data_IF_162118887112
#
_entry.id   IF_162118887112
#
_cell.length_a   1.000
_cell.length_b   1.000
_cell.length_c   1.000
_cell.angle_alpha   90.00
_cell.angle_beta   90.00
_cell.angle_gamma   90.00
#
_symmetry.space_group_name_H-M   'P 1'
#
loop_
_entity.id
_entity.type
_entity.pdbx_description
1 polymer ?
#
# COMPACT_ATOMS: atom_id res chain seq x y z
N UNK A 1 -17.47 -2.20 -6.21
CA UNK A 1 -16.57 -0.63 -5.92
C UNK A 1 -16.73 0.77 -7.00
N UNK A 2 -15.96 0.15 -8.25
CA UNK A 2 -16.18 0.65 -9.05
C UNK A 2 -18.04 1.19 -9.78
N UNK A 3 -18.40 0.21 -10.07
CA UNK A 3 -19.85 0.31 -10.14
C UNK A 3 -20.02 1.47 -9.45
N UNK A 4 -20.23 0.99 -7.94
CA UNK A 4 -20.70 1.84 -7.01
C UNK A 4 -20.31 3.24 -7.29
N UNK A 5 -19.01 4.20 -7.59
CA UNK A 5 -18.51 5.07 -7.82
C UNK A 5 -19.29 6.03 -8.70
N UNK A 6 -19.56 4.85 -10.42
CA UNK A 6 -20.40 5.77 -11.81
C UNK A 6 -21.57 5.30 -11.23
N UNK A 7 -22.65 5.09 -10.02
CA UNK A 7 -23.91 4.86 -9.44
C UNK A 7 -24.03 6.48 -9.25
N UNK A 8 -23.24 7.24 -8.34
CA UNK A 8 -22.87 8.87 -8.26
C UNK A 8 -21.63 9.48 -8.89
N UNK A 9 -22.20 8.59 -10.52
CA UNK A 9 -21.45 9.65 -11.05
C UNK A 9 -19.70 10.34 -10.58
N UNK A 10 -19.08 9.50 -9.78
CA UNK A 10 -17.42 9.58 -9.19
C UNK A 10 -16.91 8.28 -10.70
N UNK A 11 -15.91 8.79 -11.33
CA UNK A 11 -14.85 8.43 -12.13
C UNK A 11 -14.02 7.50 -11.18
N UNK A 12 -13.30 6.75 -11.18
CA UNK A 12 -12.37 5.80 -10.61
C UNK A 12 -11.62 5.90 -11.61
N UNK A 13 -10.20 6.63 -11.14
CA UNK A 13 -8.99 6.26 -11.61
C UNK A 13 -7.69 6.09 -11.33
N UNK A 14 -7.70 4.85 -11.74
CA UNK A 14 -6.09 4.07 -11.50
C UNK A 14 -4.86 4.14 -11.16
N UNK A 15 -4.41 4.08 -9.96
CA UNK A 15 -3.47 5.09 -10.04
C UNK A 15 -2.01 4.41 -9.54
N UNK A 16 -1.41 3.59 -11.24
CA UNK A 16 -0.91 2.75 -11.41
C UNK A 16 0.80 3.97 -11.23
N UNK A 17 2.01 3.11 -10.15
CA UNK A 17 2.76 3.22 -10.43
C UNK A 17 4.18 2.02 -10.88
N UNK A 18 5.10 2.30 -11.73
CA UNK A 18 5.86 1.84 -12.76
C UNK A 18 7.01 1.68 -11.92
N UNK A 19 7.58 0.14 -12.21
CA UNK A 19 8.70 -0.16 -11.59
C UNK A 19 9.53 0.43 -11.73
N UNK A 20 10.02 1.41 -12.78
CA UNK A 20 11.08 2.28 -13.13
C UNK A 20 10.94 4.03 -11.79
N UNK A 21 9.52 3.75 -11.03
CA UNK A 21 9.27 5.18 -10.00
C UNK A 21 8.29 6.11 -11.02
N UNK A 22 7.84 5.74 -12.05
CA UNK A 22 7.17 6.55 -12.65
C UNK A 22 5.54 6.22 -12.46
N UNK A 23 4.59 7.68 -12.43
CA UNK A 23 3.20 7.43 -12.49
C UNK A 23 2.77 7.62 -14.21
N UNK A 24 1.72 6.44 -13.69
CA UNK A 24 0.71 6.05 -15.10
C UNK A 24 0.21 7.40 -16.01
N UNK A 25 0.00 7.75 -16.93
CA UNK A 25 -0.65 9.40 -17.92
C UNK A 25 -1.55 9.16 -16.87
N UNK A 26 -2.86 8.70 -16.72
CA UNK A 26 -4.00 9.39 -16.08
C UNK A 26 -3.61 9.29 -14.62
N UNK A 27 -3.01 8.90 -13.90
CA UNK A 27 -2.42 9.40 -12.39
C UNK A 27 -1.36 10.85 -12.25
N UNK A 28 -0.72 10.89 -13.25
CA UNK A 28 -0.15 12.44 -13.60
C UNK A 28 -0.69 13.41 -13.44
N UNK A 29 -1.88 13.24 -14.44
CA UNK A 29 -3.13 14.23 -15.09
C UNK A 29 -4.04 14.76 -13.60
N UNK A 30 -4.44 14.06 -13.01
CA UNK A 30 -4.83 13.64 -11.51
C UNK A 30 -4.17 14.35 -10.77
N UNK A 31 -2.81 13.60 -10.58
CA UNK A 31 -1.67 14.99 -9.39
C UNK A 31 -1.25 16.52 -9.92
N UNK A 32 -1.46 16.18 -11.35
CA UNK A 32 -1.38 17.73 -11.71
C UNK A 32 -2.37 19.00 -11.86
N UNK A 33 -3.48 18.26 -11.96
CA UNK A 33 -5.10 18.95 -11.40
C UNK A 33 -4.96 19.17 -9.86
N UNK A 34 -4.44 18.20 -8.96
CA UNK A 34 -4.62 18.32 -7.19
C UNK A 34 -3.25 19.10 -6.90
N UNK A 35 -2.29 18.88 -7.68
CA UNK A 35 -1.11 20.00 -7.39
C UNK A 35 -1.56 21.56 -7.27
N UNK A 36 -2.06 21.86 -8.63
CA UNK A 36 -2.34 22.98 -9.15
C UNK A 36 -3.52 23.69 -8.02
N UNK A 37 -3.97 23.06 -7.87
CA UNK A 37 -5.45 23.61 -6.79
C UNK A 37 -5.08 23.61 -5.59
N UNK A 38 -4.15 23.10 -4.75
CA UNK A 38 -3.24 22.94 -3.70
C UNK A 38 -2.57 24.12 -3.94
N UNK A 39 -1.72 24.58 -4.95
CA UNK A 39 -1.40 25.73 -5.15
C UNK A 39 -1.88 27.15 -5.02
N UNK A 40 -2.91 26.62 -5.48
CA UNK A 40 -3.86 27.99 -5.80
C UNK A 40 -4.69 28.39 -4.18
N UNK A 41 -4.97 27.54 -3.43
CA UNK A 41 -6.05 27.28 -2.44
C UNK A 41 -4.51 27.70 -1.37
N UNK A 42 -3.32 27.20 -1.60
CA UNK A 42 -2.09 27.60 -0.38
C UNK A 42 -1.23 28.95 -0.56
N UNK A 43 -1.55 29.26 -1.90
CA UNK A 43 -0.66 30.12 -1.91
C UNK A 43 0.86 30.21 -2.40
N UNK A 44 1.03 29.10 -2.83
CA UNK A 44 2.29 28.24 -2.86
C UNK A 44 2.45 28.02 -4.39
N UNK A 45 3.90 27.85 -4.78
CA UNK A 45 4.28 28.05 -6.35
C UNK A 45 3.78 26.37 -6.57
N UNK A 46 3.19 26.13 -7.91
CA UNK A 46 2.69 24.80 -8.64
C UNK A 46 4.08 24.00 -8.50
N UNK A 47 4.96 24.20 -8.89
CA UNK A 47 6.36 23.12 -8.61
C UNK A 47 6.43 23.04 -7.35
N UNK A 48 6.60 23.52 -6.38
CA UNK A 48 6.18 23.27 -4.75
C UNK A 48 5.32 22.14 -4.81
N UNK A 49 4.22 22.96 -4.86
CA UNK A 49 2.90 21.94 -4.79
C UNK A 49 2.93 20.51 -5.13
N UNK A 50 3.34 20.29 -6.77
CA UNK A 50 3.64 19.20 -7.20
C UNK A 50 4.74 18.23 -6.82
N UNK A 51 5.74 19.41 -6.12
CA UNK A 51 6.89 18.34 -5.77
C UNK A 51 6.74 18.04 -4.04
N UNK A 52 6.22 18.83 -3.35
CA UNK A 52 5.54 17.82 -2.18
C UNK A 52 4.38 16.91 -2.31
N UNK A 53 3.30 16.93 -3.49
CA UNK A 53 2.84 15.81 -3.68
C UNK A 53 2.71 14.55 -3.80
N UNK A 54 4.03 14.44 -5.02
CA UNK A 54 5.20 13.49 -5.41
C UNK A 54 6.23 12.63 -3.81
N UNK A 55 6.68 13.75 -3.48
CA UNK A 55 7.26 13.02 -1.71
C UNK A 55 6.12 11.99 -1.01
N UNK A 56 5.25 13.24 -0.35
CA UNK A 56 4.08 12.57 0.26
C UNK A 56 3.67 10.76 -0.47
N UNK A 57 3.48 11.17 -1.61
CA UNK A 57 2.69 10.11 -2.47
C UNK A 57 4.00 8.63 -2.71
N UNK A 58 5.08 9.18 -2.29
CA UNK A 58 6.07 8.02 -2.14
C UNK A 58 6.52 7.54 -1.04
N UNK A 59 6.30 8.37 -0.03
CA UNK A 59 6.44 7.97 1.42
C UNK A 59 5.22 7.10 1.42
N UNK A 60 3.72 7.21 1.38
CA UNK A 60 2.53 6.81 1.54
C UNK A 60 2.50 5.40 1.07
N UNK A 61 3.63 5.31 -0.50
CA UNK A 61 3.40 3.85 -1.29
C UNK A 61 4.44 3.14 -0.74
N UNK A 62 5.48 3.90 -0.15
CA UNK A 62 6.46 2.84 0.28
C UNK A 62 6.06 1.92 1.70
N UNK A 63 5.28 2.50 2.45
CA UNK A 63 4.64 2.45 4.03
C UNK A 63 3.78 1.62 3.86
N UNK A 64 2.98 1.64 2.43
CA UNK A 64 1.64 0.47 2.33
C UNK A 64 2.24 -0.58 1.80
N UNK A 65 3.33 -0.43 0.62
CA UNK A 65 4.09 -1.69 0.69
C UNK A 65 4.64 -2.71 1.51
N UNK A 66 5.59 -1.91 2.15
CA UNK A 66 5.98 -2.49 3.35
C UNK A 66 4.97 -3.32 4.75
N UNK A 67 3.70 -2.87 4.72
CA UNK A 67 2.13 -3.12 5.43
C UNK A 67 2.07 -4.10 4.71
N UNK A 68 1.60 -3.83 3.64
CA UNK A 68 1.15 -5.50 2.44
C UNK A 68 2.26 -6.63 2.92
N UNK A 69 3.28 -6.51 2.82
CA UNK A 69 4.83 -7.10 2.70
C UNK A 69 4.47 -7.73 4.25
N UNK A 70 4.48 -7.12 5.36
CA UNK A 70 4.30 -7.65 6.88
C UNK A 70 2.93 -8.34 6.98
N UNK A 71 1.53 -8.15 6.53
CA UNK A 71 0.36 -8.63 6.77
C UNK A 71 0.63 -10.02 5.91
N UNK A 72 1.39 -10.30 4.82
CA UNK A 72 1.69 -11.42 3.69
C UNK A 72 2.51 -12.48 4.70
N UNK A 73 3.45 -11.54 5.22
CA UNK A 73 4.51 -12.65 5.48
C UNK A 73 3.73 -13.19 7.47
N UNK A 74 3.05 -12.80 7.97
CA UNK A 74 2.18 -12.82 9.21
C UNK A 74 1.25 -13.81 9.02
N UNK A 75 0.14 -14.24 7.16
CA UNK A 75 -0.57 -14.76 7.23
C UNK A 75 -0.04 -15.88 6.58
N UNK A 76 0.72 -15.61 5.85
CA UNK A 76 2.01 -17.10 5.56
C UNK A 76 2.45 -17.71 6.59
N UNK A 77 2.65 -17.19 7.66
CA UNK A 77 3.41 -17.46 9.16
C UNK A 77 2.36 -18.49 9.69
N UNK A 78 1.22 -18.12 9.83
CA UNK A 78 0.54 -18.04 10.57
C UNK A 78 -0.18 -19.45 9.92
N UNK A 79 -0.62 -19.52 8.53
CA UNK A 79 -0.42 -20.50 7.38
C UNK A 79 0.14 -21.72 7.46
N UNK A 80 1.60 -21.16 7.77
CA UNK A 80 2.91 -22.46 7.80
C UNK A 80 2.45 -23.37 9.47
N UNK A 81 2.29 -22.26 10.31
CA UNK A 81 2.38 -22.93 11.63
C UNK A 81 0.88 -23.89 11.96
N UNK A 82 -0.18 -23.28 11.02
CA UNK A 82 -1.27 -24.29 11.04
C UNK A 82 -1.34 -24.96 10.03
N UNK A 83 -0.24 -25.59 9.29
CA UNK A 83 -0.28 -26.74 8.54
C UNK A 83 0.62 -27.63 9.52
N UNK A 84 1.75 -27.35 10.28
CA UNK A 84 2.08 -27.61 11.32
C UNK A 84 1.55 -28.23 12.76
N UNK A 85 0.02 -27.71 12.54
CA UNK A 85 -0.39 -27.63 13.86
C UNK A 85 -1.98 -29.34 13.80
N UNK A 86 -1.83 -29.66 11.93
CA UNK A 86 -2.43 -30.74 11.83
C UNK A 86 -2.10 -31.96 12.48
N UNK A 87 -0.77 -32.11 13.26
CA UNK A 87 0.02 -33.22 14.10
C UNK A 87 -0.25 -32.93 15.64
N UNK A 88 -0.49 -31.90 16.06
CA UNK A 88 -0.48 -31.63 17.56
C UNK A 88 -1.68 -31.29 18.17
N UNK A 89 -2.15 -32.70 19.15
CA UNK A 89 -3.15 -32.51 19.88
C UNK A 89 -2.38 -31.63 20.92
N UNK A 90 -3.78 -30.77 21.88
CA UNK A 90 -4.04 -30.23 22.98
C UNK A 90 -2.80 -30.00 23.86
N UNK A 91 -1.96 -28.74 23.73
CA UNK A 91 -2.65 -28.05 25.09
C UNK A 91 -1.74 -26.69 25.41
N UNK A 92 -2.29 -26.08 25.81
CA UNK A 92 -1.48 -24.74 27.00
C UNK A 92 -0.91 -23.78 25.37
N UNK A 93 -1.62 -22.61 25.82
CA UNK A 93 -1.35 -20.76 25.20
C UNK A 93 0.12 -20.79 26.41
N UNK A 94 1.21 -20.51 25.06
CA UNK A 94 1.97 -19.68 25.52
C UNK A 94 2.55 -18.19 24.92
N UNK A 95 2.54 -17.30 24.69
CA UNK A 95 3.34 -16.25 24.21
C UNK A 95 4.61 -17.11 23.23
N UNK A 96 4.71 -16.88 21.68
CA UNK A 96 5.45 -17.04 20.91
C UNK A 96 5.71 -16.11 20.01
N UNK A 97 6.41 -15.00 20.16
CA UNK A 97 7.26 -14.22 19.80
C UNK A 97 8.30 -15.27 18.95
N UNK A 98 8.56 -15.32 17.68
CA UNK A 98 9.56 -15.46 16.55
C UNK A 98 9.72 -16.16 16.88
N UNK A 99 9.51 -18.02 16.32
CA UNK A 99 10.15 -19.30 15.75
C UNK A 99 10.11 -18.93 14.41
N UNK A 100 10.86 -18.51 13.51
CA UNK A 100 11.26 -18.37 12.16
C UNK A 100 12.11 -19.90 12.55
N UNK A 101 11.97 -21.18 11.47
CA UNK A 101 12.61 -22.49 11.39
C UNK A 101 13.17 -21.42 9.76
N UNK A 102 14.41 -21.30 9.86
CA UNK A 102 15.36 -21.25 8.56
C UNK A 102 15.48 -22.58 8.09
N UNK A 103 14.56 -22.55 6.98
CA UNK A 103 14.69 -23.29 5.82
C UNK A 103 14.98 -22.99 4.87
N UNK A 104 16.47 -22.80 4.82
CA UNK A 104 17.50 -23.68 4.42
C UNK A 104 17.88 -23.67 2.79
N UNK A 105 19.16 -23.93 2.68
CA UNK A 105 19.40 -24.11 1.28
C UNK A 105 20.47 -25.45 1.84
#
# INVERSE_FOLDING_TARGET
>A
MAERCAAHGLRLVPMVVEISGGWGPSAKQVFKTLARATAERSGIPDSVATCQLYQAMGVRLQRANARAILFRTVASAANCSSRALATTSRTEAALLLCAVPACGS
#
